data_IF_764938675634
#
_entry.id   IF_764938675634
#
_cell.length_a   1.000
_cell.length_b   1.000
_cell.length_c   1.000
_cell.angle_alpha   90.00
_cell.angle_beta   90.00
_cell.angle_gamma   90.00
#
_symmetry.space_group_name_H-M   'P 1'
#
loop_
_entity.id
_entity.type
_entity.pdbx_description
1 polymer ?
#
# COMPACT_ATOMS: atom_id res chain seq x y z
N UNK A 1 0.56 -0.50 -7.67
CA UNK A 1 0.83 -1.52 -9.04
C UNK A 1 2.73 -1.53 -9.75
N UNK A 2 2.36 -0.32 -10.44
CA UNK A 2 3.79 -0.24 -10.88
C UNK A 2 4.75 0.20 -10.27
N UNK A 3 4.15 0.78 -8.58
CA UNK A 3 5.38 1.31 -7.55
C UNK A 3 5.92 -0.34 -6.99
N UNK A 4 5.01 -0.71 -6.58
CA UNK A 4 5.08 -2.10 -5.88
C UNK A 4 6.52 -2.95 -6.24
N UNK A 5 6.07 -3.61 -8.11
CA UNK A 5 7.55 -4.09 -8.29
C UNK A 5 8.31 -4.21 -8.66
N UNK A 6 8.96 -2.46 -8.52
CA UNK A 6 10.02 -1.50 -8.27
C UNK A 6 10.99 -1.75 -7.25
N UNK A 7 10.48 -1.85 -6.25
CA UNK A 7 10.92 -2.76 -4.87
C UNK A 7 11.83 -3.43 -4.70
N UNK A 8 12.98 -3.21 -4.22
CA UNK A 8 13.94 -4.21 -3.87
C UNK A 8 14.56 -4.37 -2.70
N UNK A 9 15.12 -5.39 -1.63
CA UNK A 9 15.30 -5.76 -0.47
C UNK A 9 15.44 -4.78 -0.23
N UNK A 10 16.21 -4.22 -0.01
CA UNK A 10 17.32 -2.91 0.12
C UNK A 10 16.22 -2.03 0.89
N UNK A 11 15.05 -1.51 0.22
CA UNK A 11 14.04 -0.67 0.14
C UNK A 11 13.36 -0.79 1.41
N UNK A 12 13.18 -1.88 2.13
CA UNK A 12 12.66 -2.58 3.11
C UNK A 12 13.14 -2.81 4.36
N UNK A 13 12.78 -2.23 5.94
CA UNK A 13 13.51 -2.36 6.65
C UNK A 13 12.44 -3.16 7.38
N UNK A 14 12.49 -4.65 7.55
CA UNK A 14 11.83 -5.27 8.67
C UNK A 14 12.14 -5.07 10.05
N UNK A 15 12.63 -4.16 10.56
CA UNK A 15 12.60 -4.06 12.09
C UNK A 15 11.79 -2.69 12.37
N UNK A 16 11.76 -1.65 11.44
CA UNK A 16 10.66 -0.69 11.67
C UNK A 16 9.50 -0.37 10.73
N UNK A 17 9.90 -1.19 10.03
CA UNK A 17 8.68 -1.25 8.89
C UNK A 17 8.69 -0.46 7.72
N UNK A 18 9.53 0.71 7.90
CA UNK A 18 10.06 1.59 6.68
C UNK A 18 10.22 0.86 4.99
N UNK A 19 9.79 1.66 4.45
CA UNK A 19 9.85 1.01 3.16
C UNK A 19 9.82 2.47 1.91
N UNK A 20 10.86 2.22 1.41
CA UNK A 20 11.46 3.52 0.18
C UNK A 20 10.84 3.26 -1.15
N UNK A 21 9.76 3.74 -1.03
CA UNK A 21 9.08 3.79 -2.62
C UNK A 21 10.02 5.09 -3.43
N UNK A 22 11.15 4.74 -4.59
CA UNK A 22 11.59 5.32 -5.01
C UNK A 22 11.08 5.55 -6.67
N UNK A 23 11.12 6.64 -7.32
CA UNK A 23 10.85 6.88 -8.05
C UNK A 23 9.04 7.05 -8.21
N UNK A 24 8.40 7.56 -7.30
CA UNK A 24 6.88 7.45 -7.11
C UNK A 24 6.69 8.48 -7.87
N UNK A 25 4.91 8.54 -7.94
CA UNK A 25 4.36 9.22 -8.78
C UNK A 25 4.85 11.07 -8.91
N UNK A 26 5.08 11.17 -9.46
CA UNK A 26 6.17 12.64 -9.84
C UNK A 26 7.38 13.12 -9.89
N UNK A 27 8.59 11.46 -9.84
CA UNK A 27 9.63 11.66 -10.08
C UNK A 27 10.12 11.63 -8.64
N UNK A 28 9.26 11.66 -7.19
CA UNK A 28 9.67 12.10 -5.92
C UNK A 28 9.56 10.80 -5.05
N UNK A 29 10.92 10.65 -4.46
CA UNK A 29 10.88 9.32 -3.32
C UNK A 29 10.15 10.13 -2.03
N UNK A 30 9.65 8.82 -1.55
CA UNK A 30 8.75 8.33 -0.37
C UNK A 30 8.95 7.46 0.42
N UNK A 31 9.37 7.46 1.90
CA UNK A 31 9.05 6.62 3.24
C UNK A 31 7.67 6.50 3.48
N UNK A 32 6.48 5.16 3.66
CA UNK A 32 5.93 4.87 4.18
C UNK A 32 6.32 3.80 4.93
N UNK A 33 5.48 3.39 5.96
CA UNK A 33 5.58 2.56 6.92
C UNK A 33 4.49 1.45 6.77
N UNK A 34 4.30 0.20 7.15
CA UNK A 34 3.66 -0.66 7.12
C UNK A 34 3.30 -1.23 8.27
N UNK A 35 2.25 -1.56 8.89
CA UNK A 35 1.77 -2.03 9.67
C UNK A 35 2.79 -3.29 10.20
N UNK A 36 2.65 -3.37 11.62
CA UNK A 36 2.79 -5.14 12.32
C UNK A 36 2.90 -6.28 11.40
N UNK A 37 1.06 -6.73 11.35
CA UNK A 37 1.02 -7.43 10.55
C UNK A 37 1.32 -7.57 8.98
N UNK A 38 1.52 -6.44 8.40
CA UNK A 38 2.65 -6.52 7.03
C UNK A 38 3.55 -6.68 7.18
N UNK A 39 4.61 -6.18 8.07
CA UNK A 39 5.79 -6.54 8.14
C UNK A 39 5.86 -7.78 8.60
N UNK A 40 5.18 -8.56 9.57
CA UNK A 40 5.71 -9.59 9.15
C UNK A 40 5.13 -10.54 7.76
N UNK A 41 4.35 -10.86 7.38
CA UNK A 41 3.88 -10.91 5.73
C UNK A 41 5.60 -11.07 5.17
N UNK A 42 6.13 -9.80 4.90
CA UNK A 42 7.36 -9.39 4.45
C UNK A 42 8.38 -10.38 4.81
N UNK A 43 8.20 -10.19 6.48
CA UNK A 43 9.43 -11.37 6.61
C UNK A 43 9.44 -12.79 6.06
N UNK A 44 8.04 -13.34 6.70
CA UNK A 44 8.17 -14.41 6.25
C UNK A 44 8.54 -15.00 4.50
N UNK A 45 8.00 -14.18 4.14
CA UNK A 45 8.57 -13.84 2.33
C UNK A 45 9.96 -14.09 2.03
N UNK A 46 10.59 -12.75 2.77
CA UNK A 46 11.83 -12.75 3.02
C UNK A 46 12.77 -14.11 3.39
N UNK A 47 12.49 -15.26 4.20
CA UNK A 47 12.52 -16.08 4.91
C UNK A 47 12.47 -17.40 3.80
N UNK A 48 11.48 -17.01 3.15
CA UNK A 48 11.53 -17.92 1.74
C UNK A 48 12.53 -17.91 0.55
N UNK A 49 12.18 -16.51 0.02
CA UNK A 49 12.86 -15.92 -0.93
C UNK A 49 14.15 -15.91 -0.69
N UNK A 50 15.05 -15.81 0.29
CA UNK A 50 15.99 -15.23 0.81
C UNK A 50 16.29 -13.89 0.95
N UNK A 51 17.20 -12.99 1.40
CA UNK A 51 17.73 -11.98 1.84
C UNK A 51 18.85 -11.02 0.72
N UNK A 52 18.77 -12.02 -0.86
CA UNK A 52 20.02 -11.75 -1.39
C UNK A 52 19.47 -10.01 -1.79
N UNK A 53 20.49 -9.42 -2.16
CA UNK A 53 19.93 -8.05 -3.09
C UNK A 53 19.07 -8.49 -4.57
N UNK A 54 18.19 -7.27 -4.86
CA UNK A 54 17.54 -7.37 -6.28
C UNK A 54 16.17 -7.17 -5.72
N UNK A 55 15.05 -7.49 -6.91
CA UNK A 55 13.17 -7.33 -6.55
C UNK A 55 12.47 -7.60 -5.44
N UNK A 56 11.87 -7.03 -4.55
CA UNK A 56 11.78 -7.18 -3.68
C UNK A 56 10.59 -8.74 -3.71
N UNK A 57 9.31 -8.47 -4.53
CA UNK A 57 8.56 -9.56 -5.15
C UNK A 57 9.23 -9.94 -6.64
N UNK A 58 9.35 -11.70 -5.85
CA UNK A 58 9.70 -12.34 -7.33
C UNK A 58 8.54 -13.69 -7.95
N UNK A 59 8.58 -13.85 -9.01
CA UNK A 59 8.14 -14.71 -9.59
C UNK A 59 8.77 -16.16 -8.84
N UNK A 60 7.02 -16.77 -8.67
CA UNK A 60 7.75 -18.56 -8.69
C UNK A 60 6.68 -19.36 -9.84
N UNK A 61 7.97 -19.95 -10.01
CA UNK A 61 7.34 -21.35 -11.16
C UNK A 61 6.61 -22.56 -10.59
N UNK A 62 5.76 -22.81 -11.52
CA UNK A 62 5.08 -23.99 -10.56
C UNK A 62 5.66 -24.96 -10.33
N UNK A 63 6.87 -25.44 -10.25
CA UNK A 63 7.43 -26.03 -9.44
C UNK A 63 8.12 -25.31 -8.53
N UNK A 64 7.60 -24.58 -7.99
CA UNK A 64 7.93 -23.87 -6.51
C UNK A 64 9.48 -23.04 -6.98
N UNK A 65 10.30 -22.87 -7.75
CA UNK A 65 11.26 -22.28 -8.02
C UNK A 65 11.13 -20.70 -8.27
N UNK A 66 11.75 -19.84 -7.30
CA UNK A 66 11.94 -18.41 -7.38
C UNK A 66 12.94 -17.83 -8.54
N UNK A 67 12.23 -17.21 -9.21
CA UNK A 67 12.99 -16.33 -10.22
C UNK A 67 13.42 -14.89 -9.98
N UNK A 68 14.60 -14.63 -9.59
CA UNK A 68 14.99 -13.69 -8.58
C UNK A 68 15.58 -12.35 -9.89
N UNK A 69 14.31 -12.12 -10.43
CA UNK A 69 13.66 -10.66 -11.09
C UNK A 69 12.00 -10.07 -10.96
N UNK A 70 11.87 -9.35 -11.04
CA UNK A 70 10.83 -8.19 -10.60
C UNK A 70 9.21 -8.60 -11.38
N UNK A 71 8.27 -8.86 -10.55
CA UNK A 71 7.33 -8.93 -11.11
C UNK A 71 6.76 -8.20 -12.05
N UNK A 72 5.97 -8.44 -12.94
CA UNK A 72 5.41 -7.75 -13.80
C UNK A 72 4.25 -7.23 -12.86
N UNK A 73 4.12 -5.77 -13.38
CA UNK A 73 2.70 -5.59 -12.89
C UNK A 73 1.32 -6.18 -13.27
N UNK A 74 1.33 -6.78 -14.03
CA UNK A 74 0.26 -7.66 -14.98
C UNK A 74 -0.19 -8.85 -14.37
N UNK A 75 1.19 -9.78 -13.77
CA UNK A 75 1.12 -10.90 -12.50
C UNK A 75 0.94 -10.65 -11.42
N UNK A 76 0.76 -9.25 -10.90
CA UNK A 76 0.69 -8.94 -9.75
C UNK A 76 -0.89 -8.54 -9.42
N UNK A 77 -1.32 -8.13 -10.91
CA UNK A 77 -2.70 -7.79 -11.12
C UNK A 77 -3.96 -9.17 -11.33
N UNK A 78 -3.13 -10.40 -11.64
CA UNK A 78 -3.72 -11.74 -12.18
C UNK A 78 -3.61 -12.39 -10.62
N UNK A 79 -2.78 -12.33 -9.53
CA UNK A 79 -2.74 -12.74 -8.89
C UNK A 79 -3.91 -11.89 -7.74
N UNK A 80 -3.83 -10.71 -8.08
CA UNK A 80 -4.76 -9.87 -6.46
C UNK A 80 -6.37 -10.39 -7.18
N UNK A 81 -6.52 -10.51 -8.68
CA UNK A 81 -8.03 -11.05 -9.19
C UNK A 81 -8.40 -12.63 -8.68
N UNK A 82 -7.16 -12.97 -9.17
CA UNK A 82 -7.42 -14.48 -8.64
C UNK A 82 -7.86 -14.93 -7.02
N UNK A 83 -7.30 -13.86 -6.17
CA UNK A 83 -6.99 -13.55 -4.75
C UNK A 83 -9.31 -13.15 -4.43
N UNK A 84 -9.31 -12.12 -5.06
CA UNK A 84 -10.50 -11.21 -4.98
C UNK A 84 -11.53 -12.56 -5.40
N UNK A 85 -11.40 -13.26 -6.74
CA UNK A 85 -12.70 -14.29 -6.72
C UNK A 85 -12.78 -15.46 -5.79
N UNK A 86 -11.56 -15.88 -4.98
CA UNK A 86 -11.82 -16.87 -4.01
C UNK A 86 -12.57 -16.41 -2.95
N UNK A 87 -12.30 -15.11 -2.50
CA UNK A 87 -13.09 -14.50 -1.79
C UNK A 87 -14.12 -13.85 -1.97
N UNK A 88 -14.94 -13.89 -3.35
CA UNK A 88 -16.30 -13.56 -3.36
C UNK A 88 -16.17 -12.59 -3.66
N UNK A 89 -15.07 -11.41 -3.53
CA UNK A 89 -15.07 -9.95 -4.19
C UNK A 89 -15.05 -9.95 -5.83
N UNK A 90 -16.57 -9.01 -5.73
CA UNK A 90 -16.73 -8.71 -7.35
C UNK A 90 -15.60 -7.58 -7.51
N UNK A 91 -15.49 -7.21 -8.93
CA UNK A 91 -14.86 -5.96 -9.48
C UNK A 91 -14.15 -5.47 -8.44
N UNK A 92 -13.07 -5.97 -8.49
CA UNK A 92 -11.65 -6.05 -8.14
C UNK A 92 -10.70 -5.75 -8.84
N UNK A 93 -10.19 -4.20 -8.35
CA UNK A 93 -8.28 -3.63 -9.28
C UNK A 93 -7.76 -3.36 -8.25
N UNK A 94 -6.25 -3.22 -8.18
CA UNK A 94 -5.27 -2.78 -7.42
C UNK A 94 -5.38 -1.66 -6.87
N UNK A 95 -6.50 -0.60 -7.79
CA UNK A 95 -6.76 0.84 -7.15
C UNK A 95 -7.60 1.09 -5.90
N UNK A 96 -8.63 -0.10 -5.83
CA UNK A 96 -9.42 -0.17 -4.36
C UNK A 96 -8.66 -0.46 -3.27
N UNK A 97 -7.62 -1.06 -2.95
CA UNK A 97 -6.71 -1.14 -1.93
C UNK A 97 -6.19 0.45 -2.13
N UNK A 98 -6.16 1.23 -2.63
CA UNK A 98 -5.51 2.30 -2.40
C UNK A 98 -6.59 3.04 -1.77
N UNK A 99 -7.98 3.00 -2.45
CA UNK A 99 -8.96 3.66 -2.04
C UNK A 99 -9.47 3.54 -0.62
N UNK A 100 -9.07 2.22 -0.30
CA UNK A 100 -9.96 1.81 0.86
C UNK A 100 -8.72 2.23 2.11
N UNK A 101 -7.76 2.09 1.33
CA UNK A 101 -6.72 2.74 2.53
C UNK A 101 -6.95 4.10 2.89
N UNK A 102 -7.07 4.95 1.85
CA UNK A 102 -7.50 6.37 2.40
C UNK A 102 -8.45 6.42 3.22
N UNK A 103 -9.90 5.96 2.76
CA UNK A 103 -10.82 5.85 3.48
C UNK A 103 -10.94 5.44 5.34
N UNK A 104 -9.99 4.55 4.91
CA UNK A 104 -10.19 3.93 6.40
C UNK A 104 -8.89 4.46 7.26
N UNK A 105 -8.28 5.26 7.14
CA UNK A 105 -7.21 5.95 7.49
C UNK A 105 -8.34 7.70 7.88
N UNK A 106 -8.59 7.84 6.74
CA UNK A 106 -10.04 9.23 7.33
C UNK A 106 -10.73 8.65 8.38
N UNK A 107 -11.37 7.79 8.00
CA UNK A 107 -12.65 7.07 8.86
C UNK A 107 -12.14 7.27 10.60
N UNK A 108 -10.78 6.48 10.66
CA UNK A 108 -9.89 6.24 12.04
C UNK A 108 -9.60 7.84 12.52
N UNK A 109 -9.67 8.91 11.67
CA UNK A 109 -9.31 10.51 12.42
C UNK A 109 -8.24 11.32 11.95
N UNK A 110 -7.97 10.06 10.97
CA UNK A 110 -6.43 10.93 10.56
C UNK A 110 -6.66 12.33 9.43
N UNK A 111 -5.70 13.35 9.67
CA UNK A 111 -6.00 14.30 8.96
C UNK A 111 -5.91 13.95 7.45
N UNK A 112 -6.41 14.85 6.55
CA UNK A 112 -6.04 14.88 4.70
C UNK A 112 -5.08 14.75 4.65
N UNK A 113 -4.00 15.97 4.99
CA UNK A 113 -2.90 16.07 4.90
C UNK A 113 -2.05 14.74 5.01
N UNK A 114 -2.22 14.02 5.73
CA UNK A 114 -1.00 13.15 6.55
C UNK A 114 -1.92 11.74 5.13
N UNK A 115 -2.76 11.76 5.25
CA UNK A 115 -3.49 10.40 4.27
C UNK A 115 -3.21 10.71 2.71
N UNK A 116 -3.08 12.53 2.89
CA UNK A 116 -2.49 12.35 1.12
C UNK A 116 -0.93 12.54 0.97
N UNK A 117 -0.16 12.59 2.27
CA UNK A 117 1.49 12.40 1.52
C UNK A 117 1.75 10.82 1.96
N UNK A 118 1.03 10.30 2.85
CA UNK A 118 1.21 8.22 2.71
C UNK A 118 0.41 7.80 1.49
N UNK A 119 -0.64 8.44 0.99
CA UNK A 119 -1.12 7.86 -0.82
C UNK A 119 -0.02 8.62 -1.95
N UNK A 120 0.77 9.41 -1.70
CA UNK A 120 1.64 9.88 -2.71
C UNK A 120 0.65 10.62 -3.84
N UNK A 121 -0.44 11.28 -3.36
CA UNK A 121 -1.27 12.23 -3.98
C UNK A 121 -0.64 13.93 -4.24
N UNK A 122 -0.51 14.18 -5.15
CA UNK A 122 -0.21 15.69 -5.82
C UNK A 122 -1.13 16.68 -4.71
N UNK A 123 -2.37 16.15 -4.86
CA UNK A 123 -3.13 17.42 -4.36
C UNK A 123 -4.25 16.65 -3.83
N UNK A 124 -4.58 16.86 -2.37
CA UNK A 124 -5.40 17.23 -1.14
C UNK A 124 -6.82 16.82 -1.69
N UNK A 125 -7.74 17.57 -2.99
CA UNK A 125 -8.38 16.78 -3.96
C UNK A 125 -8.37 15.42 -4.19
N UNK A 126 -7.34 15.34 -4.71
CA UNK A 126 -7.60 13.80 -4.51
C UNK A 126 -8.01 12.43 -3.73
N UNK A 127 -7.54 13.05 -2.74
CA UNK A 127 -7.56 12.36 -1.18
C UNK A 127 -9.10 12.58 -0.88
N UNK A 128 -9.36 13.63 -1.15
CA UNK A 128 -10.66 13.99 -0.26
C UNK A 128 -11.90 13.49 -0.66
N UNK A 129 -11.88 12.90 -2.50
CA UNK A 129 -12.75 11.88 -2.84
C UNK A 129 -13.26 10.88 -2.02
N UNK A 130 -12.47 10.43 -1.34
CA UNK A 130 -12.44 9.05 0.23
C UNK A 130 -13.13 9.66 1.06
N UNK A 131 -13.36 10.98 1.06
CA UNK A 131 -13.54 11.18 2.66
C UNK A 131 -15.14 10.98 2.89
N UNK A 132 -15.50 9.92 3.50
CA UNK A 132 -17.03 9.49 3.61
C UNK A 132 -17.55 10.02 5.02
N UNK A 133 -16.85 10.74 5.84
CA UNK A 133 -17.11 11.04 6.86
C UNK A 133 -18.32 12.43 7.17
N UNK A 134 -18.63 13.49 5.88
CA UNK A 134 -19.82 13.89 5.57
C UNK A 134 -19.62 14.99 6.54
N UNK A 135 -20.86 15.63 6.95
CA UNK A 135 -21.35 16.25 7.96
C UNK A 135 -20.64 16.04 9.35
N UNK A 136 -20.76 15.03 10.06
CA UNK A 136 -20.22 14.45 11.15
C UNK A 136 -19.29 14.88 11.99
N UNK A 137 -18.35 15.06 11.00
CA UNK A 137 -16.81 14.98 11.55
C UNK A 137 -17.03 16.90 11.76
N UNK A 138 -17.78 17.84 10.93
CA UNK A 138 -17.84 18.90 11.27
C UNK A 138 -18.56 19.14 12.90
N UNK A 139 -19.80 18.65 12.69
CA UNK A 139 -20.16 18.44 13.92
C UNK A 139 -19.49 18.07 15.34
N UNK A 140 -18.54 16.87 15.13
CA UNK A 140 -17.83 17.03 16.34
C UNK A 140 -16.71 17.44 16.43
N UNK A 141 -15.86 18.32 15.53
CA UNK A 141 -15.20 19.41 15.66
C UNK A 141 -15.63 20.40 16.55
N UNK A 142 -16.94 20.81 15.87
CA UNK A 142 -17.32 22.81 17.02
C UNK A 142 -17.27 21.34 18.42
N UNK A 143 -18.01 20.50 18.59
CA UNK A 143 -18.51 20.02 19.69
C UNK A 143 -17.00 20.02 21.14
N UNK A 144 -16.10 20.53 20.56
CA UNK A 144 -14.52 20.48 20.94
C UNK A 144 -13.86 21.27 21.47
N UNK A 145 -14.94 22.82 20.73
CA UNK A 145 -14.67 24.05 21.27
C UNK A 145 -15.66 24.15 22.92
N UNK A 146 -14.41 24.14 23.83
CA UNK A 146 -14.51 24.44 25.45
C UNK A 146 -15.33 26.03 25.33
N UNK A 147 -16.43 26.10 25.20
CA UNK A 147 -17.09 27.56 24.97
C UNK A 147 -18.57 27.17 26.05
#
# INVERSE_FOLDING_TARGET
RAEVVKLEVRDFDGSTGALEVRQGKGGKDRTVYLPEGAIAFVNDWLSTRGHQPGALLCPILKGGQIQYRKMTPQAVLLILQKRAKEAGVESFSPHDFRRTFCSDLLDAGIDIVTVQKLAGHASPVTTAKYDRRGEEVKRRAVQKLGF
#
